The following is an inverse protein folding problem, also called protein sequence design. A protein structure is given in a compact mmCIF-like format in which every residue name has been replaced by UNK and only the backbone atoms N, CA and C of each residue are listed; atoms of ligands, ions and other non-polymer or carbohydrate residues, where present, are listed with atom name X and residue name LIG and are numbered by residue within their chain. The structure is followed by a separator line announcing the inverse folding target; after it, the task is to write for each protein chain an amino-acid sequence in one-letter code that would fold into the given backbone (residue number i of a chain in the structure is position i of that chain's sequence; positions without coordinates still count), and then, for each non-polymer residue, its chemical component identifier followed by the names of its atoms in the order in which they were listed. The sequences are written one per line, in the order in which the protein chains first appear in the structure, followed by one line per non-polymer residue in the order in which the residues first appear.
data_IF_506825132378
#
_entry.id   IF_506825132378
#
_cell.length_a   1.000
_cell.length_b   1.000
_cell.length_c   1.000
_cell.angle_alpha   90.00
_cell.angle_beta   90.00
_cell.angle_gamma   90.00
#
_symmetry.space_group_name_H-M   'P 1'
#
loop_
_entity.id
_entity.type
_entity.pdbx_description
1 polymer ?
#
# COMPACT_ATOMS: atom_id res chain seq x y z
N UNK A 1 56.31 -4.45 -6.30
CA UNK A 1 55.28 -5.49 -5.09
C UNK A 1 54.61 -4.49 -4.08
N UNK A 2 55.48 -3.93 -3.45
CA UNK A 2 55.06 -3.13 -1.96
C UNK A 2 54.49 -1.72 -2.41
N UNK A 3 54.65 -1.40 -3.52
CA UNK A 3 53.99 0.62 -3.90
C UNK A 3 52.38 -0.28 -4.36
N UNK A 4 52.53 -1.37 -5.23
CA UNK A 4 50.87 -1.74 -5.60
C UNK A 4 50.52 -2.32 -4.18
N UNK A 5 50.93 -2.98 -3.41
CA UNK A 5 50.57 -2.93 -1.95
C UNK A 5 49.57 -2.10 -1.54
N UNK A 6 50.40 -0.87 -1.19
CA UNK A 6 49.98 0.09 -1.18
C UNK A 6 49.40 0.84 -1.18
N UNK A 7 48.96 0.98 -3.00
CA UNK A 7 48.25 1.82 -3.70
C UNK A 7 46.51 0.77 -3.28
N UNK A 8 46.80 -0.43 -3.61
CA UNK A 8 45.34 -1.55 -3.13
C UNK A 8 44.95 -1.19 -1.94
N UNK A 9 45.77 -0.73 -0.86
CA UNK A 9 45.72 -0.43 0.89
C UNK A 9 44.52 0.96 0.35
N UNK A 10 45.68 2.01 -0.15
CA UNK A 10 44.28 3.15 0.17
C UNK A 10 43.29 3.04 -0.85
N UNK A 11 43.43 1.89 -1.75
CA UNK A 11 41.66 2.25 -2.15
C UNK A 11 40.64 1.47 -1.66
N UNK A 12 41.27 0.64 -1.05
CA UNK A 12 39.93 -0.22 -0.30
C UNK A 12 39.98 0.89 1.31
N UNK A 13 41.54 1.20 1.56
CA UNK A 13 40.42 1.99 2.88
C UNK A 13 39.09 3.23 2.69
N UNK A 14 39.75 3.92 1.11
CA UNK A 14 38.86 5.05 0.78
C UNK A 14 37.24 4.26 0.61
N UNK A 15 37.06 3.16 -0.37
CA UNK A 15 36.18 2.80 -0.17
C UNK A 15 35.20 1.81 0.94
N UNK A 16 36.11 1.67 1.58
CA UNK A 16 35.61 1.58 3.55
C UNK A 16 35.59 2.74 4.00
N UNK A 17 36.07 4.12 3.96
CA UNK A 17 35.46 5.29 4.56
C UNK A 17 34.08 6.05 3.77
N UNK A 18 34.17 5.49 2.65
CA UNK A 18 32.96 6.25 1.56
C UNK A 18 31.72 5.33 2.33
N UNK A 19 32.03 3.92 2.37
CA UNK A 19 31.06 3.04 3.18
C UNK A 19 30.48 3.15 4.45
N UNK A 20 31.09 3.73 5.41
CA UNK A 20 31.46 4.11 6.86
C UNK A 20 30.61 5.38 6.69
N UNK A 21 30.56 6.27 5.83
CA UNK A 21 30.12 7.48 5.73
C UNK A 21 28.46 7.27 5.25
N UNK A 22 28.54 6.36 4.17
CA UNK A 22 26.98 6.15 3.96
C UNK A 22 26.48 5.51 4.82
N UNK A 23 26.44 4.40 5.65
CA UNK A 23 26.34 4.06 6.73
C UNK A 23 25.88 4.96 7.57
N UNK A 24 26.92 5.60 8.50
CA UNK A 24 26.08 7.15 9.30
C UNK A 24 25.29 7.58 8.82
N UNK A 25 25.59 8.43 7.51
CA UNK A 25 24.07 8.98 7.27
C UNK A 25 23.18 7.92 7.20
N UNK A 26 22.72 6.99 7.11
CA UNK A 26 21.65 5.95 6.97
C UNK A 26 20.93 6.04 7.90
N UNK A 27 21.99 5.78 9.36
CA UNK A 27 21.77 6.09 10.73
C UNK A 27 21.78 7.40 11.18
N UNK A 28 22.14 8.33 10.89
CA UNK A 28 21.76 9.71 11.36
C UNK A 28 20.41 10.13 11.11
N UNK A 29 20.06 9.99 10.18
CA UNK A 29 18.97 10.69 9.19
C UNK A 29 17.71 9.77 9.25
N UNK A 30 17.87 8.19 9.64
CA UNK A 30 16.79 7.79 10.33
C UNK A 30 15.79 8.58 11.21
N UNK A 31 14.35 8.29 10.80
CA UNK A 31 13.77 8.89 11.75
C UNK A 31 12.29 8.30 11.14
N UNK A 32 11.42 8.19 12.22
CA UNK A 32 10.09 7.63 12.26
C UNK A 32 9.21 8.51 12.86
N UNK A 33 8.32 8.58 12.17
CA UNK A 33 6.91 9.81 12.35
C UNK A 33 6.77 9.11 13.99
N UNK A 34 6.24 9.71 15.12
CA UNK A 34 5.58 9.38 16.30
C UNK A 34 4.35 8.28 16.20
N UNK A 35 4.09 7.70 16.99
CA UNK A 35 2.45 6.81 16.98
C UNK A 35 1.08 7.91 17.64
N UNK A 36 0.40 7.73 17.42
CA UNK A 36 -0.81 7.78 17.30
C UNK A 36 -0.94 9.39 16.94
N UNK A 37 -0.73 10.26 15.75
CA UNK A 37 -0.19 10.94 14.98
C UNK A 37 -1.20 11.34 14.33
N UNK A 38 -2.38 12.16 15.06
CA UNK A 38 -3.44 12.74 14.27
C UNK A 38 -3.47 13.60 13.13
N UNK A 39 -4.09 13.39 12.47
CA UNK A 39 -3.66 13.62 10.88
C UNK A 39 -4.77 14.85 10.46
N UNK A 40 -4.14 15.55 9.30
CA UNK A 40 -5.14 17.17 8.65
C UNK A 40 -6.18 16.11 7.92
N UNK A 41 -7.41 16.28 8.27
CA UNK A 41 -8.65 16.23 7.38
C UNK A 41 -8.19 17.46 6.60
N UNK A 42 -8.74 16.96 5.39
CA UNK A 42 -8.95 18.03 4.13
C UNK A 42 -10.77 17.82 4.22
N UNK A 43 -11.50 18.76 4.55
CA UNK A 43 -12.82 18.18 4.25
C UNK A 43 -13.17 19.57 3.52
N UNK A 44 -14.03 18.79 1.90
CA UNK A 44 -14.26 19.79 0.63
C UNK A 44 -14.94 20.77 1.15
N UNK A 45 -15.45 21.74 1.23
CA UNK A 45 -16.40 22.51 1.74
C UNK A 45 -17.58 23.00 0.97
N UNK A 46 -17.36 22.53 -0.78
CA UNK A 46 -18.35 22.75 -1.36
C UNK A 46 -19.10 21.48 -2.07
N UNK A 47 -19.43 20.52 -1.43
CA UNK A 47 -19.12 19.08 -1.48
C UNK A 47 -20.64 18.97 -1.05
N UNK A 48 -21.64 18.93 -1.68
CA UNK A 48 -23.10 17.99 -1.38
C UNK A 48 -22.86 17.36 -0.30
N UNK A 49 -23.85 16.99 0.34
CA UNK A 49 -24.18 16.28 1.52
C UNK A 49 -24.42 14.59 0.63
N UNK A 50 -24.11 13.51 0.76
CA UNK A 50 -23.87 12.64 -0.38
C UNK A 50 -25.90 12.01 0.17
N UNK A 51 -26.73 11.64 -1.09
CA UNK A 51 -28.19 10.89 -0.89
C UNK A 51 -28.03 9.54 -0.04
N UNK A 52 -28.72 9.67 0.72
CA UNK A 52 -29.07 7.77 1.39
C UNK A 52 -28.89 6.84 0.21
N UNK A 53 -28.27 6.05 0.77
CA UNK A 53 -28.19 4.98 -0.45
C UNK A 53 -27.75 3.73 0.61
N UNK A 54 -29.00 2.52 -0.48
CA UNK A 54 -28.67 1.45 0.28
C UNK A 54 -27.93 0.63 0.34
N UNK A 55 -26.63 0.55 -0.66
CA UNK A 55 -25.23 0.03 -0.90
C UNK A 55 -24.17 1.03 -0.90
N UNK A 56 -23.20 0.69 -0.21
CA UNK A 56 -22.17 1.79 -0.90
C UNK A 56 -20.67 0.85 -1.38
N UNK A 57 -19.71 1.45 -1.84
CA UNK A 57 -18.59 1.17 -2.36
C UNK A 57 -17.39 1.41 -2.02
N UNK A 58 -16.61 0.74 -1.00
CA UNK A 58 -15.36 1.11 -0.53
C UNK A 58 -14.19 -0.04 -1.91
N UNK A 59 -13.14 0.86 -2.53
CA UNK A 59 -12.29 0.65 -3.33
C UNK A 59 -10.59 0.45 -2.94
N UNK A 60 -10.44 -0.31 -3.12
CA UNK A 60 -8.59 -0.55 -2.42
C UNK A 60 -7.69 -0.55 -3.84
N UNK A 61 -6.26 0.52 -3.76
CA UNK A 61 -5.66 0.60 -4.73
C UNK A 61 -4.19 1.05 -4.59
N UNK A 62 -3.18 -0.05 -4.40
CA UNK A 62 -1.81 0.01 -4.33
C UNK A 62 -1.61 0.65 -5.55
N UNK A 63 -1.01 1.87 -5.54
CA UNK A 63 -0.86 2.45 -7.18
C UNK A 63 0.58 2.55 -7.95
N UNK A 64 1.66 1.64 -7.19
CA UNK A 64 2.97 1.75 -7.66
C UNK A 64 3.69 2.85 -7.51
N UNK A 65 3.35 4.06 -6.81
CA UNK A 65 3.79 5.44 -7.06
C UNK A 65 3.65 5.63 -8.90
N UNK A 66 2.95 5.40 -9.01
CA UNK A 66 2.27 5.68 -10.49
C UNK A 66 3.36 5.45 -11.63
N UNK A 67 4.50 4.35 -10.90
CA UNK A 67 6.23 3.81 -11.96
C UNK A 67 6.34 2.79 -11.96
N UNK A 68 5.38 1.82 -11.86
CA UNK A 68 5.04 0.58 -12.53
C UNK A 68 4.28 0.15 -13.80
N UNK A 69 4.36 0.96 -15.06
CA UNK A 69 3.60 0.03 -15.69
C UNK A 69 3.13 -1.04 -16.21
N UNK A 70 2.79 -2.00 -17.07
CA UNK A 70 2.71 -2.70 -17.73
C UNK A 70 4.38 -3.74 -18.11
N UNK A 71 5.08 -2.33 -18.58
CA UNK A 71 5.55 -2.81 -19.72
C UNK A 71 7.27 -2.53 -18.58
N UNK A 72 6.96 -2.46 -17.15
CA UNK A 72 7.84 -2.55 -16.63
C UNK A 72 8.54 -3.48 -15.64
N UNK A 73 10.11 -3.44 -15.43
CA UNK A 73 10.75 -4.56 -14.59
C UNK A 73 11.16 -3.94 -13.64
N UNK A 74 10.93 -3.93 -12.68
CA UNK A 74 11.97 -3.52 -10.98
C UNK A 74 13.46 -4.87 -10.37
N UNK A 75 14.13 -3.85 -10.34
CA UNK A 75 15.59 -4.42 -10.33
C UNK A 75 15.65 -5.67 -9.01
N UNK A 76 14.72 -4.79 -7.90
CA UNK A 76 14.69 -5.92 -6.51
C UNK A 76 14.47 -7.64 -7.39
N UNK A 77 13.38 -7.61 -7.88
CA UNK A 77 12.88 -9.01 -7.80
C UNK A 77 13.48 -9.13 -9.83
N UNK A 78 14.66 -8.93 -9.92
CA UNK A 78 15.52 -9.31 -10.98
C UNK A 78 15.39 -9.02 -12.09
N UNK A 79 14.54 -7.61 -12.56
CA UNK A 79 14.60 -6.36 -13.41
C UNK A 79 15.56 -5.57 -13.59
N UNK A 80 15.05 -4.40 -14.71
CA UNK A 80 15.96 -3.45 -14.69
C UNK A 80 15.51 -2.07 -13.82
N UNK A 81 15.09 -1.51 -13.57
CA UNK A 81 14.61 -0.15 -13.27
C UNK A 81 14.24 -0.06 -11.63
N UNK A 82 14.94 1.06 -11.69
CA UNK A 82 14.27 1.58 -10.03
C UNK A 82 13.96 2.60 -9.75
N UNK A 83 13.44 3.45 -10.73
CA UNK A 83 12.58 4.75 -10.84
C UNK A 83 11.70 4.25 -12.00
N UNK A 84 10.95 5.35 -12.12
CA UNK A 84 9.62 5.57 -13.31
C UNK A 84 10.42 5.56 -14.22
N UNK A 85 10.46 5.42 -15.83
CA UNK A 85 10.90 5.96 -16.86
C UNK A 85 11.35 7.04 -16.90
N UNK A 86 10.23 8.41 -17.09
CA UNK A 86 9.99 9.84 -16.59
C UNK A 86 8.96 10.65 -16.08
N UNK A 87 9.14 11.24 -15.91
CA UNK A 87 8.28 12.26 -15.05
C UNK A 87 6.63 11.80 -16.37
N UNK A 88 6.79 12.22 -17.56
CA UNK A 88 5.65 12.19 -18.27
C UNK A 88 4.67 10.61 -17.92
N UNK A 89 5.90 9.46 -17.82
CA UNK A 89 5.05 8.18 -17.61
C UNK A 89 4.20 8.24 -16.44
N UNK A 90 5.06 9.00 -15.21
CA UNK A 90 4.37 9.02 -13.68
C UNK A 90 2.80 9.69 -14.13
N UNK A 91 2.95 10.68 -14.37
CA UNK A 91 1.52 11.55 -15.02
C UNK A 91 0.80 11.05 -16.07
N UNK A 92 0.85 10.09 -16.82
CA UNK A 92 -0.21 9.24 -17.93
C UNK A 92 -0.66 8.42 -17.01
N UNK A 93 0.43 7.55 -15.97
CA UNK A 93 -0.24 6.69 -14.92
C UNK A 93 -1.29 7.07 -13.76
N UNK A 94 -0.76 8.07 -13.57
CA UNK A 94 -1.57 9.11 -12.53
C UNK A 94 -3.41 9.31 -13.22
N UNK A 95 -3.37 9.87 -14.59
CA UNK A 95 -4.39 10.17 -15.30
C UNK A 95 -5.16 8.86 -15.47
N UNK A 96 -4.52 7.80 -15.91
CA UNK A 96 -4.77 5.96 -15.88
C UNK A 96 -5.60 5.93 -14.70
N UNK A 97 -4.93 5.75 -13.66
CA UNK A 97 -5.14 5.27 -12.20
C UNK A 97 -6.55 6.34 -11.79
N UNK A 98 -6.59 7.72 -12.28
CA UNK A 98 -7.54 8.29 -11.61
C UNK A 98 -9.23 8.08 -12.74
N UNK A 99 -8.60 7.97 -13.58
CA UNK A 99 -9.57 7.49 -14.55
C UNK A 99 -10.07 6.08 -14.05
N UNK A 100 -9.83 5.57 -13.76
CA UNK A 100 -10.24 3.86 -13.41
C UNK A 100 -10.99 4.60 -12.22
N UNK A 101 -10.57 4.96 -10.92
CA UNK A 101 -10.86 5.84 -9.61
C UNK A 101 -12.40 6.43 -10.33
N UNK A 102 -12.36 7.05 -11.06
CA UNK A 102 -13.59 7.95 -11.32
C UNK A 102 -14.49 6.95 -12.48
N UNK A 103 -14.54 5.88 -13.19
CA UNK A 103 -15.58 5.16 -13.09
C UNK A 103 -15.90 4.19 -12.14
N UNK A 104 -15.14 3.90 -11.37
CA UNK A 104 -15.42 2.90 -9.76
C UNK A 104 -16.35 3.45 -9.05
N UNK A 105 -16.52 5.24 -9.70
CA UNK A 105 -17.28 5.75 -8.40
C UNK A 105 -17.65 5.55 -7.07
N UNK A 106 -16.49 5.07 -6.06
CA UNK A 106 -16.42 4.45 -5.11
C UNK A 106 -16.83 5.46 -4.29
N UNK A 107 -17.70 5.02 -2.75
CA UNK A 107 -17.77 6.01 -2.14
C UNK A 107 -16.64 6.83 -0.99
N UNK A 108 -15.61 5.47 -0.95
CA UNK A 108 -14.42 5.49 -0.17
C UNK A 108 -13.24 4.82 -1.40
N UNK A 109 -12.34 5.33 -0.92
CA UNK A 109 -11.15 4.97 -1.93
C UNK A 109 -9.98 4.79 -1.26
N UNK A 110 -9.12 3.76 -1.13
CA UNK A 110 -8.14 3.89 0.57
C UNK A 110 -6.51 3.11 -0.83
N UNK A 111 -5.94 4.24 -0.90
CA UNK A 111 -4.50 4.12 -1.82
C UNK A 111 -3.38 3.90 -1.09
N UNK A 112 -2.93 2.72 -1.37
CA UNK A 112 -1.28 2.63 -1.07
C UNK A 112 -0.34 2.77 -1.90
N UNK A 113 1.15 3.48 -1.33
CA UNK A 113 2.23 3.85 -2.33
C UNK A 113 2.28 4.96 -3.01
N UNK A 114 1.33 6.30 -2.43
CA UNK A 114 1.13 7.55 -2.95
C UNK A 114 2.43 8.04 -2.34
N UNK A 115 3.84 9.10 -3.81
CA UNK A 115 4.56 9.69 -2.97
C UNK A 115 4.21 11.15 -3.00
N UNK A 116 4.35 11.28 -1.97
CA UNK A 116 4.62 13.37 -1.93
C UNK A 116 5.58 13.47 -2.57
N UNK A 117 6.99 13.17 -2.81
CA UNK A 117 8.21 13.08 -3.31
C UNK A 117 9.05 12.34 -3.16
N UNK A 118 9.46 11.93 -4.55
CA UNK A 118 10.57 10.55 -4.48
C UNK A 118 11.38 10.43 -5.81
N UNK A 119 12.35 10.34 -5.42
CA UNK A 119 13.47 9.97 -7.14
C UNK A 119 12.43 9.27 -7.96
N UNK A 120 12.21 7.80 -7.48
CA UNK A 120 11.67 7.01 -7.65
C UNK A 120 9.98 7.08 -8.70
N UNK A 121 9.15 8.55 -8.32
CA UNK A 121 8.28 9.01 -9.48
C UNK A 121 8.81 10.33 -9.88
N UNK A 122 9.69 10.51 -10.03
CA UNK A 122 10.27 11.67 -10.31
C UNK A 122 10.05 13.11 -10.00
N UNK A 123 9.39 12.73 -8.26
CA UNK A 123 9.52 14.26 -7.75
C UNK A 123 7.88 14.68 -8.33
N UNK A 124 7.53 13.57 -8.30
CA UNK A 124 5.26 14.46 -8.85
C UNK A 124 5.34 14.50 -7.26
N UNK A 125 4.33 15.44 -6.94
CA UNK A 125 3.53 15.39 -5.71
C UNK A 125 2.15 14.87 -6.32
N UNK A 126 2.29 13.28 -5.88
CA UNK A 126 1.17 12.06 -6.26
C UNK A 126 -0.27 12.67 -5.53
N UNK A 127 -0.05 12.99 -3.99
CA UNK A 127 -1.18 13.48 -3.64
C UNK A 127 -2.14 14.71 -3.96
N UNK A 128 -1.51 15.52 -4.25
CA UNK A 128 -1.75 16.90 -4.56
C UNK A 128 -2.77 16.80 -5.83
N UNK A 129 -1.96 15.57 -6.80
CA UNK A 129 -2.48 15.60 -8.30
C UNK A 129 -3.82 14.70 -8.46
N UNK A 130 -3.81 13.80 -7.09
CA UNK A 130 -5.13 13.24 -7.06
C UNK A 130 -6.34 13.75 -6.76
N UNK A 131 -5.87 14.34 -5.21
CA UNK A 131 -6.86 15.13 -4.57
C UNK A 131 -7.18 16.48 -5.50
N UNK A 132 -6.10 17.22 -6.41
CA UNK A 132 -7.39 18.17 -7.43
C UNK A 132 -8.44 17.56 -8.09
N UNK A 133 -7.65 16.05 -8.86
CA UNK A 133 -8.46 15.15 -9.72
C UNK A 133 -9.49 14.72 -9.39
N UNK A 134 -9.63 14.26 -7.87
CA UNK A 134 -11.04 13.55 -7.36
C UNK A 134 -11.15 14.48 -6.41
N UNK A 135 -11.29 15.63 -6.65
CA UNK A 135 -11.97 16.90 -6.40
C UNK A 135 -13.75 16.52 -5.40
N UNK A 136 -14.17 15.49 -5.81
CA UNK A 136 -15.64 14.83 -4.97
C UNK A 136 -15.28 14.51 -3.96
N UNK A 137 -14.14 14.06 -3.77
CA UNK A 137 -13.93 13.86 -2.08
C UNK A 137 -13.29 14.77 -1.05
N UNK A 138 -13.69 14.27 -0.05
CA UNK A 138 -12.52 14.52 1.31
C UNK A 138 -11.81 13.30 1.52
N UNK A 139 -10.57 14.09 2.12
CA UNK A 139 -9.54 13.46 1.76
C UNK A 139 -8.61 13.75 3.56
N UNK A 140 -7.58 12.39 3.38
CA UNK A 140 -6.94 12.53 4.40
C UNK A 140 -5.34 11.35 3.91
N UNK A 141 -3.92 12.08 4.66
CA UNK A 141 -2.96 11.60 4.01
C UNK A 141 -2.14 10.97 5.38
N UNK A 142 -1.43 10.25 5.31
CA UNK A 142 -0.51 9.36 6.23
C UNK A 142 0.48 8.62 5.67
N UNK A 143 1.70 9.62 6.28
CA UNK A 143 2.88 8.72 5.45
C UNK A 143 3.20 7.56 6.37
N UNK A 144 3.75 6.73 5.52
CA UNK A 144 3.78 5.30 6.06
C UNK A 144 5.42 4.91 5.67
N UNK A 145 5.97 6.07 4.75
CA UNK A 145 7.31 5.72 4.04
C UNK A 145 8.19 6.72 4.28
N UNK A 146 9.38 7.02 4.37
CA UNK A 146 10.44 7.96 5.14
C UNK A 146 12.00 7.28 4.89
N UNK A 147 12.13 7.36 3.12
CA UNK A 147 13.43 7.50 2.76
C UNK A 147 13.97 8.83 2.48
N UNK A 148 15.94 8.60 3.26
CA UNK A 148 16.51 9.85 3.34
C UNK A 148 17.21 9.44 1.80
N UNK A 149 17.70 8.28 1.63
CA UNK A 149 18.57 7.96 -0.18
C UNK A 149 18.93 6.05 0.18
N UNK A 150 17.77 5.95 -0.98
CA UNK A 150 18.59 4.73 -0.85
C UNK A 150 19.37 4.43 -2.12
N UNK A 151 20.59 4.50 -1.68
CA UNK A 151 21.93 4.91 -3.13
C UNK A 151 21.81 2.94 -3.84
N UNK A 152 21.08 2.55 -3.97
CA UNK A 152 21.15 0.72 -4.70
C UNK A 152 20.03 0.66 -5.53
N UNK A 153 20.25 0.42 -6.65
CA UNK A 153 21.66 -0.38 -6.99
C UNK A 153 22.26 1.00 -7.62
N UNK A 154 23.71 0.79 -8.00
CA UNK A 154 24.97 1.85 -7.34
C UNK A 154 24.98 2.73 -8.81
N UNK A 155 24.70 1.96 -9.67
CA UNK A 155 24.59 3.02 -11.23
C UNK A 155 23.03 3.36 -11.40
N UNK A 156 22.14 3.17 -10.67
CA UNK A 156 21.04 3.86 -10.82
C UNK A 156 20.00 3.90 -9.54
N UNK A 157 20.47 4.93 -8.41
CA UNK A 157 19.91 4.24 -7.29
C UNK A 157 18.49 4.48 -7.17
N UNK A 158 17.58 3.68 -5.88
CA UNK A 158 16.51 3.78 -5.83
C UNK A 158 16.15 6.13 -5.43
N UNK A 159 16.90 6.27 -4.68
CA UNK A 159 16.84 7.59 -4.32
C UNK A 159 16.42 8.14 -3.08
N UNK A 160 16.22 9.13 -2.89
CA UNK A 160 14.60 9.92 -1.33
C UNK A 160 13.63 9.26 -2.36
N UNK A 161 12.96 9.19 -0.33
CA UNK A 161 11.76 9.05 -1.12
C UNK A 161 10.71 9.27 -0.21
N UNK A 162 9.28 9.73 0.37
CA UNK A 162 8.45 10.29 1.00
C UNK A 162 7.49 9.70 0.58
N UNK A 163 6.57 9.03 1.23
CA UNK A 163 5.10 8.33 0.64
C UNK A 163 4.11 8.05 1.68
N UNK A 164 2.90 7.61 1.35
CA UNK A 164 2.10 7.20 2.37
C UNK A 164 0.94 6.57 1.50
N UNK A 165 -0.23 6.43 2.59
CA UNK A 165 -1.64 6.31 2.53
C UNK A 165 -2.10 7.20 2.41
N UNK A 166 -3.16 7.46 1.38
CA UNK A 166 -4.35 7.86 0.76
C UNK A 166 -5.87 7.98 0.81
N UNK A 167 -6.65 8.08 1.50
CA UNK A 167 -7.92 7.75 2.06
C UNK A 167 -8.87 8.89 1.69
N UNK A 168 -9.58 8.52 0.86
CA UNK A 168 -10.83 9.35 0.12
C UNK A 168 -12.14 9.41 0.41
N UNK A 169 -12.91 9.73 0.70
CA UNK A 169 -14.68 9.41 1.24
C UNK A 169 -15.09 10.86 0.42
N UNK A 170 -16.36 10.53 -0.11
CA UNK A 170 -17.51 11.24 -0.52
C UNK A 170 -18.38 11.90 0.65
N UNK A 171 -18.47 11.31 1.72
CA UNK A 171 -18.65 11.88 3.44
C UNK A 171 -17.27 12.44 3.76
N UNK A 172 -18.22 13.61 4.69
CA UNK A 172 -16.96 14.19 5.63
C UNK A 172 -16.18 13.20 6.36
N UNK A 173 -14.92 12.97 6.89
CA UNK A 173 -13.95 12.54 7.41
C UNK A 173 -14.14 13.62 8.61
N UNK A 174 -14.48 12.58 9.90
CA UNK A 174 -14.62 13.33 10.97
C UNK A 174 -13.30 13.45 11.75
N UNK A 175 -12.38 12.47 11.96
CA UNK A 175 -11.02 12.58 12.44
C UNK A 175 -10.48 11.02 11.76
N UNK A 176 -9.19 11.22 11.58
CA UNK A 176 -8.24 10.19 11.23
C UNK A 176 -7.03 10.26 12.38
N UNK A 177 -6.39 9.25 12.17
CA UNK A 177 -4.85 8.86 13.20
C UNK A 177 -4.54 7.93 12.44
N UNK A 178 -2.95 8.48 12.48
CA UNK A 178 -1.68 7.18 11.97
C UNK A 178 -1.17 6.72 13.33
N UNK A 179 -1.22 5.45 12.88
CA UNK A 179 -0.85 4.62 13.74
C UNK A 179 0.63 3.60 13.20
N UNK A 180 1.33 3.78 14.20
CA UNK A 180 2.58 2.95 13.58
C UNK A 180 2.93 1.50 13.51
N UNK A 181 3.38 0.62 12.61
CA UNK A 181 3.46 -0.85 12.91
C UNK A 181 5.29 -1.11 13.29
N UNK A 182 5.19 -2.50 13.73
CA UNK A 182 5.77 -2.94 14.33
C UNK A 182 6.88 -3.13 12.92
N UNK A 183 8.35 -3.27 12.83
CA UNK A 183 9.24 -3.73 11.95
C UNK A 183 9.86 -4.31 12.20
N UNK A 184 11.00 -4.99 11.27
CA UNK A 184 12.20 -5.79 11.82
C UNK A 184 13.34 -4.49 12.46
N UNK A 185 14.53 -4.72 13.27
CA UNK A 185 15.12 -3.94 13.56
C UNK A 185 16.16 -4.11 13.69
N UNK A 186 16.51 -4.95 12.90
CA UNK A 186 18.02 -4.95 12.27
C UNK A 186 18.27 -4.56 11.11
N UNK A 187 19.44 -4.46 9.62
CA UNK A 187 19.25 -3.81 8.64
C UNK A 187 18.40 -3.26 7.33
N UNK A 188 17.32 -4.10 8.03
CA UNK A 188 16.13 -4.25 6.85
C UNK A 188 15.10 -3.47 7.20
N UNK A 189 15.07 -2.20 8.44
CA UNK A 189 14.15 -1.42 9.21
C UNK A 189 14.36 -0.02 7.90
N UNK A 190 15.87 -0.48 7.18
CA UNK A 190 16.18 0.50 6.15
C UNK A 190 14.93 0.77 4.49
N UNK A 191 14.75 -0.74 4.18
CA UNK A 191 14.22 -1.39 3.44
C UNK A 191 12.71 -0.82 4.29
N UNK A 192 12.03 -0.93 5.21
CA UNK A 192 10.77 -1.28 5.57
C UNK A 192 10.31 0.03 6.36
N UNK A 193 11.29 1.28 5.91
CA UNK A 193 10.51 2.09 6.50
C UNK A 193 9.98 2.97 7.16
N UNK A 194 9.06 3.33 8.32
CA UNK A 194 7.86 4.01 8.80
C UNK A 194 6.97 3.78 8.87
N UNK A 195 6.50 2.13 8.18
CA UNK A 195 5.47 1.65 8.34
C UNK A 195 4.15 1.92 9.33
N UNK A 196 2.92 2.03 8.58
CA UNK A 196 2.18 2.38 9.56
C UNK A 196 0.52 2.08 8.68
N UNK A 197 -0.56 2.63 9.15
CA UNK A 197 -1.81 2.37 8.68
C UNK A 197 -2.52 3.43 9.46
N UNK A 198 -3.47 4.18 8.69
CA UNK A 198 -4.81 5.19 8.87
C UNK A 198 -6.04 4.59 9.59
N UNK A 199 -6.57 5.31 10.89
CA UNK A 199 -7.81 5.00 11.31
C UNK A 199 -8.72 6.32 10.96
N UNK A 200 -9.70 5.94 10.06
CA UNK A 200 -10.59 7.13 9.68
C UNK A 200 -11.74 7.09 10.25
N UNK A 201 -12.76 8.22 10.68
CA UNK A 201 -14.15 7.87 10.95
C UNK A 201 -15.28 9.05 10.23
N UNK A 202 -15.84 8.25 9.41
CA UNK A 202 -17.61 9.28 8.89
C UNK A 202 -18.55 8.01 9.25
N UNK A 203 -19.73 9.20 8.95
CA UNK A 203 -21.01 8.61 8.71
C UNK A 203 -21.38 8.38 7.42
N UNK A 204 -22.26 6.78 7.25
CA UNK A 204 -22.97 6.97 5.98
C UNK A 204 -24.14 6.67 6.96
N UNK A 205 -25.31 7.29 6.58
CA UNK A 205 -26.50 7.90 6.99
C UNK A 205 -26.86 7.23 7.89
N UNK A 206 -26.17 7.88 9.27
CA UNK A 206 -26.54 7.94 10.26
C UNK A 206 -25.62 6.72 11.35
N UNK A 207 -25.08 5.63 10.08
CA UNK A 207 -24.24 4.77 10.85
C UNK A 207 -22.76 4.97 10.83
N UNK A 208 -22.33 4.81 12.15
CA UNK A 208 -20.82 5.44 11.94
C UNK A 208 -19.73 4.30 11.53
N UNK A 209 -19.15 4.93 11.00
CA UNK A 209 -18.40 4.00 9.88
C UNK A 209 -16.58 4.36 10.47
N UNK A 210 -15.90 3.19 10.48
CA UNK A 210 -14.58 3.20 10.83
C UNK A 210 -13.51 2.50 9.34
N UNK A 211 -13.22 3.53 8.86
CA UNK A 211 -12.02 2.82 7.37
C UNK A 211 -10.73 2.72 7.97
N UNK A 212 -9.85 1.44 7.71
CA UNK A 212 -8.68 1.70 8.19
C UNK A 212 -7.68 1.00 6.48
N UNK A 213 -6.91 2.00 5.97
CA UNK A 213 -6.17 1.91 5.00
C UNK A 213 -4.81 1.34 5.84
N UNK A 214 -4.17 0.08 5.06
CA UNK A 214 -3.41 -0.47 5.27
C UNK A 214 -2.31 -0.68 4.26
N UNK A 215 -0.96 -0.99 4.39
CA UNK A 215 -0.21 -1.27 3.47
C UNK A 215 1.11 -2.21 4.41
N UNK A 216 0.85 -3.82 4.69
CA UNK A 216 1.41 -4.60 5.45
C UNK A 216 2.77 -4.79 5.45
N UNK A 217 4.16 -5.20 5.47
CA UNK A 217 5.28 -5.67 5.44
C UNK A 217 5.51 -6.63 4.47
N UNK A 218 6.20 -6.40 3.17
CA UNK A 218 6.37 -7.44 2.20
C UNK A 218 7.32 -8.50 2.71
N UNK A 219 8.33 -7.78 3.01
CA UNK A 219 10.49 -9.27 2.79
C UNK A 219 10.43 -9.04 4.23
N UNK A 220 9.19 -9.56 5.04
CA UNK A 220 9.72 -9.59 6.92
C UNK A 220 10.41 -10.92 6.71
N UNK A 221 11.15 -11.97 6.96
CA UNK A 221 11.29 -13.19 7.40
C UNK A 221 10.73 -13.54 8.86
N UNK A 222 10.69 -12.58 9.67
CA UNK A 222 10.59 -12.77 11.21
C UNK A 222 8.57 -12.99 11.06
N UNK A 223 8.10 -13.83 11.19
CA UNK A 223 6.90 -14.11 11.16
C UNK A 223 6.54 -13.42 12.63
N UNK A 224 7.15 -12.78 13.65
CA UNK A 224 6.69 -12.56 14.81
C UNK A 224 6.03 -10.98 14.12
N UNK A 225 6.65 -10.60 13.01
CA UNK A 225 6.46 -9.18 13.18
C UNK A 225 5.60 -9.10 12.49
N UNK A 226 4.91 -9.31 11.40
CA UNK A 226 3.74 -9.86 10.66
C UNK A 226 2.84 -10.10 12.21
N UNK A 227 2.68 -11.01 12.96
CA UNK A 227 1.52 -11.04 13.77
C UNK A 227 1.49 -10.32 14.80
N UNK A 228 2.53 -9.66 14.93
CA UNK A 228 2.55 -8.22 16.00
C UNK A 228 1.87 -7.05 14.91
N UNK A 229 1.94 -6.95 13.63
CA UNK A 229 1.12 -6.14 12.73
C UNK A 229 -0.34 -6.34 12.91
N UNK A 230 -0.60 -7.56 12.75
CA UNK A 230 -2.14 -8.06 12.66
C UNK A 230 -2.66 -7.82 14.49
N UNK A 231 -1.94 -8.33 15.32
CA UNK A 231 -2.75 -8.10 16.94
C UNK A 231 -2.70 -6.61 17.35
N UNK A 232 -1.79 -5.69 16.58
CA UNK A 232 -2.09 -4.01 16.51
C UNK A 232 -2.91 -3.49 15.95
N UNK A 233 -3.21 -4.18 14.66
CA UNK A 233 -4.05 -3.76 13.81
C UNK A 233 -5.85 -4.39 14.44
N UNK A 234 -5.98 -5.09 15.02
CA UNK A 234 -6.76 -6.20 15.62
C UNK A 234 -7.37 -5.13 16.89
N UNK A 235 -6.34 -4.83 17.82
CA UNK A 235 -6.92 -4.03 18.83
C UNK A 235 -7.74 -2.73 18.61
N UNK A 236 -7.03 -1.96 17.55
CA UNK A 236 -7.69 -0.92 16.82
C UNK A 236 -9.41 -1.50 16.43
N UNK A 237 -9.40 -2.23 15.17
CA UNK A 237 -10.74 -3.01 14.64
C UNK A 237 -11.17 -3.23 16.02
N UNK A 238 -11.35 -3.82 17.19
CA UNK A 238 -12.31 -4.01 18.07
C UNK A 238 -12.09 -3.16 18.66
N UNK A 239 -11.84 -1.95 19.43
CA UNK A 239 -11.95 -0.79 20.05
C UNK A 239 -13.26 0.09 19.15
N UNK A 240 -13.00 -0.26 17.84
CA UNK A 240 -14.09 0.82 16.80
C UNK A 240 -15.41 0.34 16.91
N UNK A 241 -15.23 -1.45 16.83
CA UNK A 241 -16.22 -2.24 17.10
C UNK A 241 -17.08 -2.17 18.42
N UNK A 242 -16.06 -1.87 19.41
CA UNK A 242 -17.03 -1.73 21.06
C UNK A 242 -17.57 -0.25 20.90
N UNK A 243 -17.18 0.27 20.73
CA UNK A 243 -16.97 1.82 20.39
C UNK A 243 -18.53 2.29 19.31
N UNK A 244 -18.73 1.13 18.72
CA UNK A 244 -20.35 0.72 18.10
C UNK A 244 -20.07 1.35 16.68
N UNK A 245 -19.02 1.36 15.96
CA UNK A 245 -18.81 1.59 14.86
C UNK A 245 -18.73 0.25 13.66
N UNK A 246 -19.22 0.39 12.80
CA UNK A 246 -18.64 -0.84 11.60
C UNK A 246 -17.37 -0.74 11.17
N UNK A 247 -16.46 -1.74 11.06
CA UNK A 247 -15.61 -1.69 10.73
C UNK A 247 -14.87 -1.81 9.11
N UNK A 248 -14.37 -1.78 8.52
CA UNK A 248 -13.54 -1.94 7.51
C UNK A 248 -12.31 -1.72 7.19
N UNK A 249 -11.67 -2.72 7.09
CA UNK A 249 -9.64 -2.68 6.89
C UNK A 249 -9.98 -2.57 5.41
N UNK A 250 -8.84 -2.25 4.25
CA UNK A 250 -8.66 -2.35 3.27
C UNK A 250 -7.27 -1.73 3.04
N UNK A 251 -6.70 -2.78 1.75
CA UNK A 251 -5.49 -2.20 1.47
C UNK A 251 -4.24 -3.50 0.62
N UNK A 252 -3.02 -3.04 0.45
CA UNK A 252 -2.29 -4.13 0.54
C UNK A 252 -1.47 -4.88 1.50
N UNK A 253 -1.64 -5.89 1.96
CA UNK A 253 -1.70 -6.80 2.68
C UNK A 253 -0.62 -8.02 2.81
N UNK A 254 0.23 -7.23 1.92
CA UNK A 254 1.16 -8.34 1.06
C UNK A 254 1.38 -9.82 2.06
N UNK A 255 0.32 -10.37 1.59
CA UNK A 255 -0.33 -11.85 2.47
C UNK A 255 -1.33 -12.26 0.71
N UNK A 256 -0.90 -13.67 0.56
CA UNK A 256 -2.60 -14.20 -0.24
C UNK A 256 -3.85 -13.86 0.63
N UNK A 257 -4.78 -13.18 0.47
CA UNK A 257 -5.72 -12.97 0.61
C UNK A 257 -6.55 -13.99 0.48
N UNK A 258 -6.98 -14.86 -0.63
CA UNK A 258 -7.15 -15.64 -0.89
C UNK A 258 -6.84 -16.79 0.13
N UNK A 259 -5.70 -17.38 0.43
CA UNK A 259 -4.77 -18.30 0.99
C UNK A 259 -4.74 -19.57 0.04
N UNK A 260 -5.05 -19.41 -1.35
CA UNK A 260 -4.62 -20.04 -1.98
C UNK A 260 -4.54 -20.22 -3.31
N UNK A 261 -4.04 -19.00 -3.75
CA UNK A 261 -3.76 -17.97 -4.80
C UNK A 261 -2.72 -19.05 -5.80
N UNK A 262 -2.03 -20.17 -5.50
CA UNK A 262 -1.10 -21.31 -6.57
C UNK A 262 -2.14 -21.31 -7.16
N UNK A 263 -3.25 -22.17 -6.66
CA UNK A 263 -4.14 -23.04 -7.10
C UNK A 263 -5.05 -22.72 -7.85
N UNK A 264 -5.55 -21.75 -7.73
CA UNK A 264 -6.23 -20.81 -8.58
C UNK A 264 -5.76 -20.02 -9.65
N UNK A 265 -4.54 -19.54 -9.80
CA UNK A 265 -4.23 -18.49 -11.09
C UNK A 265 -2.80 -19.87 -11.30
N UNK A 266 -2.85 -21.03 -11.08
CA UNK A 266 -1.73 -21.93 -11.94
C UNK A 266 -0.23 -21.59 -11.78
N UNK A 267 -0.25 -20.84 -10.60
CA UNK A 267 1.16 -20.04 -10.43
C UNK A 267 2.31 -21.06 -9.70
N UNK A 268 3.37 -21.26 -9.78
CA UNK A 268 4.74 -21.52 -8.90
C UNK A 268 4.05 -21.59 -7.05
N UNK A 269 4.05 -22.91 -6.43
CA UNK A 269 4.10 -22.86 -5.16
C UNK A 269 5.10 -21.95 -4.23
N UNK A 270 6.07 -21.87 -4.67
CA UNK A 270 7.05 -21.06 -4.28
C UNK A 270 6.28 -20.14 -3.13
N UNK A 271 6.71 -19.70 -1.90
CA UNK A 271 5.82 -19.21 -0.88
C UNK A 271 7.08 -17.90 -1.30
N UNK A 272 6.69 -16.88 -1.72
CA UNK A 272 7.19 -15.43 -1.72
C UNK A 272 6.92 -14.92 -0.42
N UNK A 273 8.19 -13.69 0.24
CA UNK A 273 7.59 -13.15 1.46
C UNK A 273 6.30 -12.27 1.13
N UNK A 274 5.77 -12.02 -0.17
CA UNK A 274 4.84 -11.58 0.14
C UNK A 274 3.42 -11.64 -0.70
N UNK A 275 3.42 -13.50 -0.77
CA UNK A 275 2.68 -14.30 -1.02
C UNK A 275 2.55 -15.20 0.50
N UNK A 276 2.67 -15.21 1.44
CA UNK A 276 2.10 -16.10 2.50
C UNK A 276 0.37 -15.71 2.54
N UNK A 277 -0.19 -17.00 2.82
CA UNK A 277 -1.47 -17.16 2.83
C UNK A 277 -1.78 -16.00 4.74
N UNK A 278 -2.39 -15.04 4.28
CA UNK A 278 -2.68 -14.42 5.21
C UNK A 278 -3.62 -15.33 6.60
N UNK A 279 -2.93 -15.29 7.77
CA UNK A 279 -2.98 -15.58 9.21
C UNK A 279 -4.84 -15.53 9.78
N UNK A 280 -5.49 -15.91 9.52
CA UNK A 280 -7.18 -15.58 9.79
C UNK A 280 -7.34 -16.29 11.03
N UNK A 281 -6.72 -16.79 10.80
CA UNK A 281 -6.65 -17.27 12.55
C UNK A 281 -6.51 -16.24 13.96
N UNK A 282 -5.37 -15.03 13.34
CA UNK A 282 -5.31 -14.37 14.30
C UNK A 282 -5.97 -12.97 13.95
N UNK A 283 -7.25 -13.35 13.65
CA UNK A 283 -8.35 -12.25 13.81
C UNK A 283 -8.96 -11.95 14.76
N UNK A 284 -9.45 -11.05 15.57
CA UNK A 284 -10.28 -10.95 16.56
C UNK A 284 -11.39 -11.74 16.18
N UNK A 285 -12.35 -12.03 17.18
CA UNK A 285 -13.89 -11.82 17.10
C UNK A 285 -14.89 -10.68 16.17
N UNK A 286 -15.50 -11.56 15.84
CA UNK A 286 -16.36 -10.08 14.84
C UNK A 286 -16.06 -9.45 13.65
N UNK A 287 -15.03 -10.56 13.37
CA UNK A 287 -14.15 -9.62 11.88
C UNK A 287 -13.36 -11.02 11.13
N UNK A 288 -14.13 -10.95 9.52
CA UNK A 288 -13.56 -12.14 8.63
C UNK A 288 -13.30 -11.14 7.28
N UNK A 289 -12.47 -11.97 6.61
CA UNK A 289 -11.92 -11.47 5.19
C UNK A 289 -13.23 -12.09 3.96
N UNK A 290 -13.59 -11.26 3.53
CA UNK A 290 -14.48 -11.59 2.31
C UNK A 290 -13.93 -11.56 1.32
N UNK A 291 -14.43 -13.25 0.90
CA UNK A 291 -13.42 -13.37 -0.58
C UNK A 291 -14.41 -13.67 -1.52
N UNK A 292 -15.66 -13.54 -1.76
CA UNK A 292 -16.37 -13.33 -2.77
C UNK A 292 -16.37 -14.35 -3.86
N UNK A 293 -16.37 -13.94 -4.94
CA UNK A 293 -15.88 -14.38 -5.73
C UNK A 293 -14.85 -14.59 -6.78
N UNK A 294 -13.35 -14.32 -5.84
CA UNK A 294 -12.56 -14.22 -6.29
C UNK A 294 -11.68 -15.08 -6.89
N UNK A 295 -11.87 -16.35 -6.37
CA UNK A 295 -11.35 -17.58 -6.45
C UNK A 295 -11.90 -17.90 -8.20
N UNK A 296 -13.23 -17.66 -8.78
CA UNK A 296 -13.91 -18.39 -9.93
C UNK A 296 -13.75 -17.13 -10.48
N UNK A 297 -13.73 -16.03 -10.77
CA UNK A 297 -13.45 -14.95 -11.68
C UNK A 297 -11.86 -14.82 -12.00
N UNK A 298 -11.18 -15.14 -11.01
CA UNK A 298 -9.21 -15.26 -11.88
C UNK A 298 -8.99 -13.97 -12.19
N UNK A 299 -8.80 -13.49 -11.58
CA UNK A 299 -8.44 -12.20 -11.97
C UNK A 299 -8.10 -11.15 -10.39
N UNK A 300 -6.38 -11.08 -10.71
CA UNK A 300 -5.11 -11.14 -9.72
C UNK A 300 -5.26 -9.45 -9.41
N UNK A 301 -4.97 -9.64 -8.41
CA UNK A 301 -4.79 -8.09 -7.39
C UNK A 301 -3.21 -7.56 -7.99
N UNK A 302 -2.42 -8.38 -7.99
CA UNK A 302 -0.94 -7.87 -8.24
C UNK A 302 -0.25 -9.21 -8.93
N UNK A 303 0.79 -8.55 -9.69
CA UNK A 303 1.83 -9.61 -10.69
C UNK A 303 3.18 -9.02 -9.83
N UNK A 304 4.05 -10.00 -10.16
CA UNK A 304 5.61 -10.12 -9.96
C UNK A 304 6.24 -8.85 -10.71
N UNK A 305 7.02 -8.32 -10.27
CA UNK A 305 7.52 -7.16 -11.16
C UNK A 305 8.84 -6.95 -11.61
N UNK A 306 9.43 -8.33 -11.47
CA UNK A 306 10.60 -8.62 -12.17
C UNK A 306 10.62 -8.95 -13.72
N UNK A 307 10.18 -8.81 -14.16
CA UNK A 307 9.82 -8.34 -16.02
C UNK A 307 8.20 -8.19 -16.18
N UNK A 308 8.39 -7.65 -17.58
CA UNK A 308 6.96 -7.08 -18.22
C UNK A 308 6.18 -7.89 -17.96
N UNK A 309 4.86 -7.85 -17.87
CA UNK A 309 3.56 -8.20 -17.76
C UNK A 309 3.20 -8.95 -18.92
N UNK A 310 3.23 -10.05 -18.79
CA UNK A 310 2.70 -11.00 -20.04
C UNK A 310 1.57 -11.95 -19.13
N UNK A 311 0.14 -11.83 -19.82
CA UNK A 311 -1.20 -12.30 -19.62
C UNK A 311 -0.82 -14.16 -19.61
N UNK A 312 -1.18 -14.62 -18.85
CA UNK A 312 -1.19 -15.97 -18.24
C UNK A 312 0.25 -16.89 -18.14
N UNK A 313 1.18 -15.87 -18.09
CA UNK A 313 2.48 -16.43 -17.82
C UNK A 313 3.43 -15.62 -16.95
N UNK A 314 3.39 -14.22 -16.56
CA UNK A 314 3.69 -13.43 -15.47
C UNK A 314 3.03 -14.44 -14.19
N UNK A 315 3.78 -14.16 -13.07
CA UNK A 315 3.31 -14.99 -11.74
C UNK A 315 2.38 -13.66 -11.47
N UNK A 316 1.42 -14.30 -10.71
CA UNK A 316 0.34 -13.20 -10.17
C UNK A 316 -0.24 -13.76 -8.84
N UNK A 317 -0.86 -13.17 -7.88
CA UNK A 317 -1.56 -13.54 -7.15
C UNK A 317 -2.85 -12.37 -6.55
N UNK A 318 -3.52 -12.90 -5.02
CA UNK A 318 -4.31 -12.11 -4.85
C UNK A 318 -3.60 -11.43 -3.33
N UNK A 319 -3.14 -10.24 -3.14
CA UNK A 319 -2.56 -9.38 -1.73
C UNK A 319 -3.57 -8.65 -1.51
N UNK A 320 -4.09 -7.64 -2.32
CA UNK A 320 -5.20 -6.31 -1.80
C UNK A 320 -6.35 -7.26 -1.51
N UNK A 321 -6.75 -6.54 -0.49
CA UNK A 321 -8.34 -7.37 0.12
C UNK A 321 -9.41 -6.79 1.16
N UNK A 322 -9.78 -7.27 1.69
CA UNK A 322 -10.68 -6.48 2.68
C UNK A 322 -10.76 -7.48 4.47
N UNK A 323 -10.78 -6.49 5.30
CA UNK A 323 -11.35 -7.39 6.61
C UNK A 323 -12.60 -6.40 6.68
N UNK A 324 -13.45 -7.33 7.61
CA UNK A 324 -14.89 -6.23 7.58
C UNK A 324 -15.38 -6.74 9.25
N UNK A 325 -15.88 -6.18 9.76
CA UNK A 325 -16.66 -6.25 10.86
C UNK A 325 -18.52 -7.26 10.75
N UNK A 326 -18.54 -8.20 11.44
CA UNK A 326 -19.69 -9.04 11.67
C UNK A 326 -21.11 -8.15 10.88
N UNK A 327 -21.57 -6.82 11.30
CA UNK A 327 -22.70 -6.00 10.30
C UNK A 327 -22.29 -5.16 9.21
N UNK A 328 -21.13 -5.40 8.55
CA UNK A 328 -20.95 -5.23 7.05
C UNK A 328 -21.59 -6.48 6.35
N UNK A 329 -22.91 -6.27 5.96
CA UNK A 329 -23.55 -7.28 4.40
C UNK A 329 -22.65 -7.29 3.02
N UNK A 330 -21.41 -8.01 2.80
CA UNK A 330 -20.98 -7.99 1.71
C UNK A 330 -21.99 -8.69 0.89
N UNK A 331 -22.16 -7.60 -0.10
CA UNK A 331 -23.14 -8.07 -1.68
C UNK A 331 -21.91 -8.25 -3.01
N UNK A 332 -21.04 -8.02 -3.12
CA UNK A 332 -19.88 -8.31 -4.44
C UNK A 332 -18.92 -7.93 -3.62
N UNK A 333 -17.66 -8.88 -4.19
CA UNK A 333 -16.11 -8.16 -4.36
C UNK A 333 -15.41 -8.62 -5.32
N UNK A 334 -14.99 -7.72 -6.09
CA UNK A 334 -14.45 -7.93 -7.40
C UNK A 334 -12.96 -7.14 -7.70
N UNK A 335 -12.24 -7.34 -8.01
CA UNK A 335 -10.80 -6.99 -8.78
C UNK A 335 -11.12 -6.22 -10.22
N UNK A 336 -10.75 -5.06 -10.62
CA UNK A 336 -11.25 -4.78 -12.12
C UNK A 336 -9.79 -4.36 -13.12
N UNK A 337 -10.13 -5.68 -13.69
CA UNK A 337 -8.86 -5.92 -14.70
C UNK A 337 -8.79 -4.76 -15.57
N UNK A 338 -6.98 -3.89 -15.20
CA UNK A 338 -6.73 -3.00 -16.22
C UNK A 338 -5.32 -3.12 -16.40
N UNK A 339 -5.45 -4.51 -16.94
CA UNK A 339 -4.31 -5.02 -17.03
C UNK A 339 -3.02 -4.49 -16.67
N UNK A 340 -3.01 -4.51 -15.46
CA UNK A 340 -1.74 -3.71 -14.87
C UNK A 340 -1.11 -3.06 -15.49
N UNK A 341 -1.86 -1.67 -16.43
CA UNK A 341 -1.18 -0.92 -17.11
C UNK A 341 -1.18 0.83 -16.54
N UNK A 342 -1.40 0.39 -15.46
CA UNK A 342 -0.70 1.90 -14.82
C UNK A 342 0.24 1.68 -13.41
N UNK A 343 -0.25 0.54 -13.03
CA UNK A 343 0.60 0.01 -11.52
C UNK A 343 0.76 -1.80 -11.58
N UNK A 344 1.80 -2.16 -10.69
CA UNK A 344 1.81 -3.65 -10.77
C UNK A 344 0.65 -4.09 -9.82
N UNK A 345 -0.22 -3.50 -9.46
CA UNK A 345 -1.48 -4.07 -8.53
C UNK A 345 -2.28 -3.37 -9.57
N UNK A 346 -3.77 -4.00 -9.27
CA UNK A 346 -4.94 -3.76 -9.92
C UNK A 346 -6.08 -3.29 -8.56
N UNK A 347 -6.55 -2.41 -8.61
CA UNK A 347 -8.36 -1.78 -7.99
C UNK A 347 -8.85 -3.20 -7.32
N UNK A 348 -9.44 -3.14 -6.35
CA UNK A 348 -9.97 -4.41 -5.88
C UNK A 348 -11.31 -3.29 -4.89
N UNK A 349 -13.05 -3.80 -5.43
CA UNK A 349 -14.02 -3.34 -4.58
C UNK A 349 -14.86 -4.12 -3.82
N UNK A 350 -15.20 -3.45 -3.08
CA UNK A 350 -16.15 -4.20 -1.93
C UNK A 350 -17.65 -3.65 -1.76
N UNK A 351 -18.68 -4.04 -2.48
CA UNK A 351 -19.56 -3.43 -2.48
C UNK A 351 -20.25 -4.10 -1.24
N UNK A 352 -21.46 -3.17 -0.46
CA UNK A 352 -21.98 -3.45 0.98
C UNK A 352 -23.12 -2.62 1.56
N UNK A 353 -23.68 -3.30 2.56
CA UNK A 353 -24.40 -2.48 3.37
C UNK A 353 -24.10 -2.73 4.72
N UNK A 354 -24.76 -2.05 5.51
CA UNK A 354 -24.74 -2.07 6.52
C UNK A 354 -25.92 -2.55 7.38
N UNK A 355 -25.88 -3.68 8.23
CA UNK A 355 -27.30 -4.46 8.85
C UNK A 355 -27.37 -3.73 10.51
N UNK A 356 -29.18 -3.25 9.80
CA UNK A 356 -29.59 -2.61 11.00
C UNK A 356 -29.62 -2.36 12.51
#
# INVERSE_FOLDING_TARGET
MKKLFKGLLIVISFILLIAICYISYLFLDYKRLPDNLALEVVNQTKLATPESKNHYQVTSFNIGYAAYPDDYSFFIDGGKYSRAYDKQTVLNNLDGIISNLKALDSDIIMLQEVDTKGHRSKNVQEVDYLATNLNQYHYVFGQNYDSSYLFYPITQPIGAATSGLLSLSKYPIEKSTRYTLPIETDINKFFDLDRAFTVSETTLDGHPLTFINVHLSAFTKDKNILENQIKRLSSFMTQAYKDGNSVIVAGDFNHDMLGNSPEVFNTDRLVRTWTHPFPEDLLPEHFSIPKGNLASDKVPSVRSNGEPYEPGKSFVSIVDGFIVSDDIVVEDLSVHNIDFKYSDHQPITLTFNISK
#
